data_IF_194560351606
#
_entry.id   IF_194560351606
#
_cell.length_a   1.000
_cell.length_b   1.000
_cell.length_c   1.000
_cell.angle_alpha   90.00
_cell.angle_beta   90.00
_cell.angle_gamma   90.00
#
_symmetry.space_group_name_H-M   'P 1'
#
loop_
_entity.id
_entity.type
_entity.pdbx_description
1 polymer ?
#
# COMPACT_ATOMS: atom_id res chain seq x y z
N UNK A 1 -24.72 12.66 0.89
CA UNK A 1 -23.02 12.69 0.51
C UNK A 1 -21.75 11.98 1.49
N UNK A 2 -21.19 10.73 0.67
CA UNK A 2 -20.24 10.09 1.73
C UNK A 2 -19.26 10.35 1.68
N UNK A 3 -18.60 11.75 2.41
CA UNK A 3 -17.05 11.84 2.12
C UNK A 3 -16.00 11.02 2.94
N UNK A 4 -16.86 9.94 3.85
CA UNK A 4 -16.14 8.89 4.04
C UNK A 4 -15.41 7.56 2.68
N UNK A 5 -16.91 7.50 1.68
CA UNK A 5 -16.46 6.78 0.70
C UNK A 5 -15.01 7.47 -0.12
N UNK A 6 -15.81 8.64 -0.44
CA UNK A 6 -14.29 9.34 -0.98
C UNK A 6 -13.03 9.28 -0.55
N UNK A 7 -13.23 9.47 0.70
CA UNK A 7 -11.91 9.82 1.22
C UNK A 7 -10.70 7.80 1.43
N UNK A 8 -11.92 6.76 1.29
CA UNK A 8 -11.14 5.66 1.92
C UNK A 8 -10.63 5.42 -0.17
N UNK A 9 -11.37 5.85 -1.07
CA UNK A 9 -11.14 5.17 -2.52
C UNK A 9 -10.00 6.71 -2.77
N UNK A 10 -9.46 7.58 -1.93
CA UNK A 10 -8.53 8.25 -2.04
C UNK A 10 -7.61 7.78 -1.69
N UNK A 11 -7.26 7.25 -0.60
CA UNK A 11 -6.05 6.73 0.22
C UNK A 11 -6.17 5.39 -0.93
N UNK A 12 -6.87 4.39 -1.42
CA UNK A 12 -6.47 3.23 -1.92
C UNK A 12 -5.98 3.30 -3.05
N UNK A 13 -6.60 4.57 -4.00
CA UNK A 13 -5.63 4.99 -5.09
C UNK A 13 -4.37 5.65 -5.15
N UNK A 14 -4.20 6.19 -3.88
CA UNK A 14 -2.73 6.93 -4.11
C UNK A 14 -1.75 5.91 -3.46
N UNK A 15 -2.40 5.06 -2.72
CA UNK A 15 -1.37 3.37 -1.85
C UNK A 15 -1.28 2.90 -3.57
N UNK A 16 -2.42 2.58 -4.13
CA UNK A 16 -2.02 1.70 -5.82
C UNK A 16 -0.77 2.45 -6.41
N UNK A 17 -1.35 3.85 -7.05
CA UNK A 17 -0.05 4.60 -7.49
C UNK A 17 1.20 5.22 -7.01
N UNK A 18 1.92 4.91 -5.63
CA UNK A 18 2.41 4.37 -5.16
C UNK A 18 3.49 3.33 -4.98
N UNK A 19 2.63 2.53 -4.76
CA UNK A 19 3.03 1.00 -4.96
C UNK A 19 3.62 0.84 -6.35
N UNK A 20 2.80 0.53 -7.08
CA UNK A 20 2.98 0.81 -8.32
C UNK A 20 4.05 1.33 -9.23
N UNK A 21 4.03 2.38 -8.78
CA UNK A 21 5.00 3.43 -9.13
C UNK A 21 6.93 3.35 -8.78
N UNK A 22 6.88 2.42 -7.33
CA UNK A 22 8.00 1.65 -6.90
C UNK A 22 8.36 0.48 -7.88
N UNK A 23 6.94 -0.86 -8.15
CA UNK A 23 7.52 -1.94 -8.73
C UNK A 23 8.15 -1.30 -10.31
N UNK A 24 7.59 -0.20 -10.97
CA UNK A 24 8.23 0.25 -12.06
C UNK A 24 9.48 0.91 -12.14
N UNK A 25 9.54 1.71 -10.63
CA UNK A 25 11.25 2.10 -10.48
C UNK A 25 10.62 3.98 -10.56
N UNK A 26 9.70 3.90 -10.59
CA UNK A 26 9.41 5.46 -10.51
C UNK A 26 9.52 6.37 -9.36
N UNK A 27 9.63 4.97 -8.02
CA UNK A 27 9.31 5.40 -7.18
C UNK A 27 10.34 5.48 -6.05
N UNK A 28 11.09 5.72 -5.30
CA UNK A 28 11.93 5.09 -4.14
C UNK A 28 11.29 4.49 -2.65
N UNK A 29 12.13 4.22 -2.41
CA UNK A 29 11.70 3.13 -1.49
C UNK A 29 11.73 3.90 -0.28
N UNK A 30 12.04 5.42 0.14
CA UNK A 30 11.58 6.44 0.84
C UNK A 30 10.50 6.59 0.65
N UNK A 31 10.02 7.23 -0.72
CA UNK A 31 9.12 7.61 -0.98
C UNK A 31 7.45 6.82 -0.62
N UNK A 32 7.98 5.56 -0.84
CA UNK A 32 7.24 4.43 -0.67
C UNK A 32 6.70 4.31 0.72
N UNK A 33 8.08 4.49 1.50
CA UNK A 33 7.34 3.97 3.26
C UNK A 33 7.05 5.17 3.93
N UNK A 34 7.76 6.63 3.08
CA UNK A 34 6.66 7.77 3.70
C UNK A 34 5.13 7.65 3.35
N UNK A 35 4.74 7.57 2.54
CA UNK A 35 3.49 7.06 1.81
C UNK A 35 2.46 5.94 2.97
N UNK A 36 3.14 5.29 2.85
CA UNK A 36 2.74 3.84 3.84
C UNK A 36 2.50 4.35 5.36
N UNK A 37 3.19 5.36 5.64
CA UNK A 37 2.90 5.94 7.18
C UNK A 37 2.26 6.85 7.25
N UNK A 38 1.31 7.22 6.29
CA UNK A 38 0.08 8.57 5.53
C UNK A 38 -0.98 8.05 5.74
N UNK A 39 -0.51 6.83 5.53
CA UNK A 39 -1.83 5.94 5.28
C UNK A 39 -2.28 5.58 6.20
N UNK A 40 -3.82 6.04 6.64
CA UNK A 40 -4.57 5.53 8.24
C UNK A 40 -5.18 3.83 7.75
N UNK A 41 -5.13 3.58 8.84
CA UNK A 41 -5.50 1.88 8.65
C UNK A 41 -7.16 1.96 8.87
N UNK A 42 -7.74 3.20 9.80
CA UNK A 42 -9.17 3.14 9.83
C UNK A 42 -9.58 3.59 8.34
N UNK A 43 -8.74 3.82 6.98
CA UNK A 43 -9.23 4.29 5.84
C UNK A 43 -9.46 3.00 5.04
N UNK A 44 -9.00 2.26 5.45
CA UNK A 44 -8.82 1.06 4.49
C UNK A 44 -9.99 -0.28 5.23
N UNK A 45 -10.28 -1.18 4.53
CA UNK A 45 -10.76 -2.25 4.85
C UNK A 45 -9.70 -3.08 5.68
N UNK A 46 -10.33 -4.55 6.46
CA UNK A 46 -9.11 -5.11 7.36
C UNK A 46 -8.53 -5.44 6.65
N UNK A 47 -8.34 -6.32 5.46
CA UNK A 47 -7.73 -7.02 4.63
C UNK A 47 -6.68 -6.07 3.77
N UNK A 48 -7.12 -5.25 3.42
CA UNK A 48 -6.15 -3.72 2.95
C UNK A 48 -5.18 -3.65 3.90
N UNK A 49 -5.31 -3.56 5.37
CA UNK A 49 -5.03 -2.99 6.30
C UNK A 49 -4.24 -3.65 6.76
N UNK A 50 -3.86 -5.14 6.70
CA UNK A 50 -2.90 -6.67 7.38
C UNK A 50 -2.37 -6.26 6.00
N UNK A 51 -2.42 -6.37 4.41
CA UNK A 51 -1.65 -6.20 3.66
C UNK A 51 -0.46 -5.58 3.30
N UNK A 52 -1.35 -4.07 4.24
CA UNK A 52 -0.23 -2.76 4.30
C UNK A 52 0.71 -2.84 4.94
N UNK A 53 0.23 -3.95 6.53
CA UNK A 53 0.95 -3.71 7.69
C UNK A 53 2.23 -4.68 7.15
N UNK A 54 1.43 -6.17 6.19
CA UNK A 54 2.96 -7.17 5.73
C UNK A 54 4.18 -6.17 5.21
N UNK A 55 3.40 -4.68 4.08
CA UNK A 55 4.11 -4.58 3.43
C UNK A 55 5.25 -3.79 4.12
N UNK A 56 4.68 -2.90 5.50
CA UNK A 56 5.91 -2.66 6.30
C UNK A 56 6.37 -2.84 7.09
N UNK A 57 6.36 -4.40 7.28
CA UNK A 57 6.96 -5.09 8.17
C UNK A 57 8.04 -5.23 7.46
N UNK A 58 7.65 -5.59 6.21
CA UNK A 58 8.93 -6.53 5.02
C UNK A 58 9.95 -5.23 4.76
N UNK A 59 9.30 -3.71 4.47
CA UNK A 59 9.94 -2.67 4.44
C UNK A 59 10.97 -2.76 5.58
N UNK A 60 10.88 -3.03 6.42
CA UNK A 60 10.97 -2.65 8.39
C UNK A 60 12.44 -3.28 7.91
N UNK A 61 12.20 -4.84 7.62
CA UNK A 61 13.13 -5.95 7.43
C UNK A 61 14.00 -6.00 6.64
N UNK A 62 14.99 -6.81 6.50
CA UNK A 62 16.56 -7.20 5.26
C UNK A 62 15.89 -8.18 4.18
N UNK A 63 14.75 -7.64 4.46
CA UNK A 63 13.78 -8.54 2.97
C UNK A 63 14.64 -8.58 1.42
N UNK A 64 15.13 -9.32 0.91
CA UNK A 64 15.21 -9.11 -0.28
C UNK A 64 14.31 -8.51 -1.40
N UNK A 65 15.18 -7.33 -2.36
CA UNK A 65 14.18 -6.75 -3.16
C UNK A 65 12.91 -7.32 -4.10
N UNK A 66 13.11 -9.35 -4.67
CA UNK A 66 12.14 -9.63 -5.16
C UNK A 66 11.58 -10.26 -4.37
N UNK A 67 11.43 -10.20 -2.59
CA UNK A 67 10.71 -10.67 -1.91
C UNK A 67 9.47 -9.38 -1.45
N UNK A 68 9.85 -7.99 -1.43
CA UNK A 68 9.49 -6.72 -1.16
C UNK A 68 8.71 -6.83 -2.72
N UNK A 69 9.05 -6.96 -3.68
CA UNK A 69 8.33 -6.96 -5.09
C UNK A 69 6.93 -8.03 -4.92
N UNK A 70 6.90 -9.32 -4.53
CA UNK A 70 5.85 -9.69 -4.33
C UNK A 70 5.21 -9.30 -2.91
N UNK A 71 5.23 -8.95 -2.37
CA UNK A 71 4.44 -8.26 -1.04
C UNK A 71 3.59 -7.29 -1.58
N UNK A 72 4.16 -6.78 -2.47
CA UNK A 72 3.91 -5.43 -2.79
C UNK A 72 2.91 -5.41 -3.66
N UNK A 73 2.75 -6.57 -4.85
CA UNK A 73 1.72 -7.33 -5.28
C UNK A 73 0.42 -7.54 -5.24
N UNK A 74 0.85 -8.38 -4.29
CA UNK A 74 0.13 -8.87 -2.95
C UNK A 74 -0.82 -7.91 -1.98
N UNK A 75 -0.22 -6.62 -2.41
CA UNK A 75 -0.53 -5.31 -1.42
C UNK A 75 -1.78 -4.81 -2.30
N UNK A 76 -1.07 -5.02 -3.56
CA UNK A 76 -2.09 -4.16 -4.88
C UNK A 76 -3.11 -4.91 -4.88
N UNK A 77 -3.50 -6.37 -5.09
CA UNK A 77 -4.30 -7.33 -5.10
C UNK A 77 -5.37 -6.96 -4.04
N UNK A 78 -5.15 -6.72 -2.82
CA UNK A 78 -5.95 -6.37 -1.63
C UNK A 78 -6.22 -5.32 -1.63
N UNK A 79 -5.69 -4.79 -2.21
CA UNK A 79 -6.08 -2.92 -2.41
C UNK A 79 -7.00 -2.63 -3.52
N UNK A 80 -6.61 -3.89 -4.86
CA UNK A 80 -7.73 -3.74 -5.98
C UNK A 80 -9.52 -4.58 -5.36
N UNK A 81 -9.52 -5.28 -4.75
CA UNK A 81 -10.28 -6.57 -4.23
C UNK A 81 -11.17 -5.94 -3.40
N UNK A 82 -11.91 -5.39 -3.26
CA UNK A 82 -13.02 -4.16 -2.64
C UNK A 82 -14.35 -5.33 -2.74
N UNK A 83 -14.28 -5.51 -1.45
CA UNK A 83 -15.08 -6.56 -1.17
C UNK A 83 -16.68 -5.60 -0.89
#
# INVERSE_FOLDING_TARGET
MSTSREQTRRADDRLVTVISGWLAGHVSEGELRRELERARRTELDLDQAEALDELRAELAGDSRRAELQMVARETLEALAMRG
#
